data_IF_312307094410
#
_entry.id   IF_312307094410
#
_cell.length_a   1.000
_cell.length_b   1.000
_cell.length_c   1.000
_cell.angle_alpha   90.00
_cell.angle_beta   90.00
_cell.angle_gamma   90.00
#
_symmetry.space_group_name_H-M   'P 1'
#
loop_
_entity.id
_entity.type
_entity.pdbx_description
1 polymer ?
#
# COMPACT_ATOMS: atom_id res chain seq x y z
N UNK A 1 -8.89 5.80 -3.45
CA UNK A 1 -8.06 5.10 -3.11
C UNK A 1 -7.72 3.25 -4.06
N UNK A 2 -6.60 3.36 -4.66
CA UNK A 2 -6.49 1.75 -5.51
C UNK A 2 -5.48 1.16 -5.01
N UNK A 3 -5.45 -0.04 -5.00
CA UNK A 3 -4.80 -1.03 -4.20
C UNK A 3 -4.03 -1.62 -5.17
N UNK A 4 -3.22 -2.43 -5.80
CA UNK A 4 -2.54 -3.51 -6.15
C UNK A 4 -1.73 -4.52 -5.44
N UNK A 5 -2.17 -5.75 -5.33
CA UNK A 5 -1.37 -6.56 -4.93
C UNK A 5 -1.21 -7.95 -5.94
N UNK A 6 0.40 -8.24 -6.08
CA UNK A 6 0.67 -9.40 -7.48
C UNK A 6 1.79 -10.27 -6.59
N UNK A 7 2.16 -11.37 -7.13
CA UNK A 7 3.23 -12.13 -7.18
C UNK A 7 4.42 -11.50 -8.51
N UNK A 8 5.38 -11.36 -7.23
CA UNK A 8 6.53 -10.96 -8.81
C UNK A 8 7.55 -12.81 -8.53
N UNK A 9 7.19 -13.93 -9.77
CA UNK A 9 7.68 -14.48 -10.37
C UNK A 9 8.86 -14.86 -10.20
N UNK A 10 9.54 -13.50 -10.60
CA UNK A 10 10.90 -13.42 -11.39
C UNK A 10 11.62 -13.06 -9.73
N UNK A 11 11.56 -12.35 -8.91
CA UNK A 11 11.92 -11.90 -7.90
C UNK A 11 11.51 -12.50 -6.64
N UNK A 12 10.25 -13.59 -6.93
CA UNK A 12 9.82 -14.70 -5.72
C UNK A 12 9.49 -13.51 -4.55
N UNK A 13 9.14 -12.48 -4.72
CA UNK A 13 8.46 -11.61 -3.66
C UNK A 13 7.07 -11.20 -3.85
N UNK A 14 6.49 -10.72 -3.47
CA UNK A 14 4.73 -10.21 -2.96
C UNK A 14 4.94 -8.76 -3.37
N UNK A 15 4.46 -8.29 -4.58
CA UNK A 15 4.88 -6.72 -3.96
C UNK A 15 3.58 -5.66 -4.83
N UNK A 16 3.51 -4.69 -4.12
CA UNK A 16 2.28 -3.72 -3.89
C UNK A 16 2.44 -2.50 -4.09
N UNK A 17 1.30 -1.74 -5.08
CA UNK A 17 1.17 -0.08 -4.94
C UNK A 17 0.05 0.41 -4.43
N UNK A 18 -0.28 1.90 -3.82
CA UNK A 18 -1.03 2.32 -3.43
C UNK A 18 -1.35 3.70 -3.86
N UNK A 19 -2.86 3.89 -4.45
CA UNK A 19 -2.40 5.58 -4.91
C UNK A 19 -3.79 6.06 -4.32
N UNK A 20 -3.69 7.31 -3.58
CA UNK A 20 -5.16 7.92 -3.12
C UNK A 20 -4.76 9.18 -3.64
N UNK A 21 -5.93 9.46 -4.52
CA UNK A 21 -6.35 10.37 -5.32
C UNK A 21 -6.94 11.45 -4.49
N UNK A 22 -6.99 11.49 -3.74
CA UNK A 22 -8.25 12.43 -2.47
C UNK A 22 -7.32 13.37 -2.75
N UNK A 23 -8.07 14.34 -3.08
CA UNK A 23 -7.59 16.28 -3.01
C UNK A 23 -7.12 16.63 -1.37
N UNK A 24 -6.69 17.44 -1.19
CA UNK A 24 -5.65 18.25 -2.09
C UNK A 24 -4.30 18.02 -2.72
N UNK A 25 -4.10 16.37 -2.13
CA UNK A 25 -2.45 15.38 -2.03
C UNK A 25 -2.81 14.63 -2.72
N UNK A 26 -1.94 13.86 -3.65
CA UNK A 26 -2.08 12.39 -4.26
C UNK A 26 -1.22 11.82 -3.04
N UNK A 27 -0.75 10.77 -3.07
CA UNK A 27 -0.19 9.76 -2.31
C UNK A 27 0.04 8.64 -2.75
N UNK A 28 1.35 7.88 -3.36
CA UNK A 28 1.44 7.18 -3.76
C UNK A 28 2.80 6.51 -2.89
N UNK A 29 2.29 4.60 -2.42
CA UNK A 29 3.34 4.13 -2.09
C UNK A 29 3.21 2.53 -2.51
N UNK A 30 4.45 2.08 -2.19
CA UNK A 30 4.94 0.81 -2.37
C UNK A 30 5.83 -0.16 -1.82
N UNK A 31 5.51 -1.57 -2.04
CA UNK A 31 6.61 -2.06 -1.20
C UNK A 31 6.75 -3.12 -1.63
N UNK A 32 7.48 -4.08 -1.12
CA UNK A 32 7.58 -5.89 -1.74
C UNK A 32 8.57 -6.71 0.07
N UNK A 33 7.37 -7.83 -0.36
CA UNK A 33 7.79 -8.60 1.11
C UNK A 33 7.53 -10.19 0.51
N UNK A 34 8.69 -11.07 0.83
CA UNK A 34 8.99 -12.76 0.55
C UNK A 34 7.26 -13.25 0.97
N UNK A 35 6.36 -12.93 1.58
CA UNK A 35 5.50 -13.03 2.57
C UNK A 35 4.24 -12.63 2.26
N UNK A 36 2.80 -13.54 1.77
CA UNK A 36 2.23 -12.81 1.27
C UNK A 36 1.43 -11.81 2.52
N UNK A 37 1.72 -12.40 3.62
CA UNK A 37 0.44 -12.03 4.65
C UNK A 37 1.80 -10.69 5.65
N UNK A 38 2.50 -10.47 5.50
CA UNK A 38 3.80 -9.79 5.61
C UNK A 38 3.35 -8.09 4.62
N UNK A 39 3.35 -8.89 3.39
CA UNK A 39 2.65 -7.79 2.16
C UNK A 39 1.39 -7.09 2.82
N UNK A 40 0.40 -8.19 2.99
CA UNK A 40 -0.57 -7.56 3.30
C UNK A 40 -0.78 -6.57 4.37
N UNK A 41 -0.01 -7.06 5.62
CA UNK A 41 -0.11 -6.09 6.86
C UNK A 41 0.71 -5.06 6.43
N UNK A 42 2.17 -4.88 5.82
CA UNK A 42 2.08 -3.60 5.25
C UNK A 42 1.02 -2.59 4.65
N UNK A 43 0.49 -3.08 3.70
CA UNK A 43 -0.63 -2.23 2.85
C UNK A 43 -1.55 -1.76 3.57
N UNK A 44 -2.13 -2.76 5.15
CA UNK A 44 -3.13 -2.39 6.11
C UNK A 44 -2.66 -1.17 6.91
N UNK A 45 -1.16 -1.12 7.11
CA UNK A 45 -0.66 -0.41 7.91
C UNK A 45 -0.53 1.25 7.05
N UNK A 46 -0.52 1.01 5.70
CA UNK A 46 -0.03 2.23 5.21
C UNK A 46 -1.41 2.76 4.74
N UNK A 47 -2.90 2.05 4.52
CA UNK A 47 -4.09 2.81 4.49
C UNK A 47 -4.36 3.17 5.74
N UNK A 48 -3.75 3.03 6.70
CA UNK A 48 -4.14 3.20 8.24
C UNK A 48 -3.09 4.63 8.75
N UNK A 49 -2.67 4.58 8.04
CA UNK A 49 -1.43 5.55 7.79
C UNK A 49 -2.14 6.85 7.94
N UNK A 50 -2.34 6.43 6.57
CA UNK A 50 -2.73 7.72 5.43
C UNK A 50 -4.78 8.11 5.69
N UNK A 51 -5.31 7.60 6.31
CA UNK A 51 -6.64 7.65 6.53
C UNK A 51 -6.79 8.51 7.76
N UNK A 52 -5.67 8.11 8.74
CA UNK A 52 -5.29 8.94 10.04
C UNK A 52 -4.60 10.22 9.68
N UNK A 53 -4.08 10.60 8.46
CA UNK A 53 -3.57 12.08 8.30
C UNK A 53 -4.47 12.42 7.73
N UNK A 54 -5.07 11.82 7.21
CA UNK A 54 -6.90 12.69 6.80
C UNK A 54 -7.84 12.90 7.03
N UNK A 55 -7.50 12.55 8.54
CA UNK A 55 -8.53 13.03 9.50
C UNK A 55 -8.94 13.33 10.73
N UNK A 56 -7.70 15.08 9.82
CA UNK A 56 -7.41 15.79 10.71
C UNK A 56 -8.40 16.40 11.16
N UNK A 57 -8.96 17.30 12.32
CA UNK A 57 -10.08 17.50 13.10
C UNK A 57 -9.71 19.50 13.38
#
# INVERSE_FOLDING_TARGET
MRINLWYCADMSLWRWTLTDNRRPICRQESGQQQDLRVAMNDIANTVEYILESTQTK
#
